data_IF_163146759726
#
_entry.id   IF_163146759726
#
_cell.length_a   1.000
_cell.length_b   1.000
_cell.length_c   1.000
_cell.angle_alpha   90.00
_cell.angle_beta   90.00
_cell.angle_gamma   90.00
#
_symmetry.space_group_name_H-M   'P 1'
#
loop_
_entity.id
_entity.type
_entity.pdbx_description
1 polymer ?
#
# COMPACT_ATOMS: atom_id res chain seq x y z
N UNK A 1 -13.41 21.84 0.95
CA UNK A 1 -14.07 20.68 0.36
C UNK A 1 -12.81 19.40 0.42
N UNK A 2 -13.26 18.62 0.95
CA UNK A 2 -12.03 17.51 0.30
C UNK A 2 -13.04 16.02 1.05
N UNK A 3 -12.65 14.87 0.84
CA UNK A 3 -12.95 13.37 0.73
C UNK A 3 -11.91 12.98 2.32
N UNK A 4 -12.37 12.54 3.32
CA UNK A 4 -11.05 11.65 4.19
C UNK A 4 -10.70 10.72 3.35
N UNK A 5 -9.84 10.08 3.48
CA UNK A 5 -8.93 9.01 2.47
C UNK A 5 -8.45 8.41 3.88
N UNK A 6 -8.32 7.10 3.31
CA UNK A 6 -7.46 5.97 4.54
C UNK A 6 -6.97 5.40 3.30
N UNK A 7 -5.51 5.02 3.08
CA UNK A 7 -4.98 3.90 2.49
C UNK A 7 -4.21 3.35 3.40
N UNK A 8 -4.41 1.82 3.11
CA UNK A 8 -3.86 0.89 3.64
C UNK A 8 -2.75 -0.17 2.52
N UNK A 9 -2.03 -0.20 3.39
CA UNK A 9 -0.38 -1.00 2.70
C UNK A 9 -0.30 -2.07 3.64
N UNK A 10 0.17 -3.49 2.85
CA UNK A 10 0.38 -4.47 3.59
C UNK A 10 1.90 -4.69 4.14
N UNK A 11 2.55 -3.55 3.35
CA UNK A 11 3.75 -3.56 3.53
C UNK A 11 4.43 -2.62 4.65
N UNK A 12 5.52 -2.55 6.05
CA UNK A 12 5.68 -1.55 6.83
C UNK A 12 5.84 -0.31 6.39
N UNK A 13 6.47 -0.11 5.33
CA UNK A 13 6.12 1.70 4.64
C UNK A 13 5.84 1.39 3.24
N UNK A 14 4.92 2.78 3.10
CA UNK A 14 3.99 2.91 1.94
C UNK A 14 5.22 3.25 0.76
N UNK A 15 5.36 2.89 -0.01
CA UNK A 15 6.14 4.05 -1.27
C UNK A 15 5.90 2.61 -2.50
N UNK A 16 5.23 1.24 -2.20
CA UNK A 16 5.36 0.29 -2.91
C UNK A 16 6.66 -0.44 -3.87
N UNK A 17 6.84 -0.54 -4.88
CA UNK A 17 8.23 -0.59 -5.66
C UNK A 17 9.42 0.70 -5.62
N UNK A 18 8.45 1.62 -5.37
CA UNK A 18 9.25 3.20 -5.44
C UNK A 18 10.54 2.88 -4.64
N UNK A 19 9.98 1.80 -3.08
CA UNK A 19 10.77 1.83 -2.28
C UNK A 19 11.63 0.72 -2.07
N UNK A 20 10.45 -0.43 -2.26
CA UNK A 20 11.14 -2.05 -2.61
C UNK A 20 11.72 -2.45 -3.47
N UNK A 21 11.79 -1.58 -5.12
CA UNK A 21 12.18 -2.75 -5.58
C UNK A 21 13.35 -1.51 -7.27
N UNK A 22 12.98 -0.32 -6.38
CA UNK A 22 13.98 0.60 -7.28
C UNK A 22 15.10 0.52 -6.39
N UNK A 23 16.11 1.07 -7.11
CA UNK A 23 17.85 0.95 -6.05
C UNK A 23 18.17 2.33 -5.91
N UNK A 24 17.91 2.47 -4.61
CA UNK A 24 18.33 3.66 -4.21
C UNK A 24 19.76 5.12 -4.75
N UNK A 25 20.47 4.28 -5.77
CA UNK A 25 21.54 5.20 -6.86
C UNK A 25 20.25 5.44 -8.13
N UNK A 26 19.09 4.83 -8.21
CA UNK A 26 18.77 5.31 -9.18
C UNK A 26 17.21 6.17 -8.77
N UNK A 27 16.84 6.44 -7.56
CA UNK A 27 15.98 6.53 -6.67
C UNK A 27 16.08 7.21 -4.67
N UNK A 28 16.21 8.03 -4.80
CA UNK A 28 16.18 7.95 -3.09
C UNK A 28 14.98 7.80 -2.63
N UNK A 29 15.37 7.16 -1.00
CA UNK A 29 14.04 7.16 -0.70
C UNK A 29 13.53 8.29 0.30
N UNK A 30 14.24 9.35 0.57
CA UNK A 30 13.95 10.51 1.08
C UNK A 30 12.79 11.36 0.15
N UNK A 31 13.03 11.17 -0.85
CA UNK A 31 11.71 11.62 -2.09
C UNK A 31 10.28 10.95 -1.71
N UNK A 32 10.26 9.68 -1.33
CA UNK A 32 8.98 8.89 -1.01
C UNK A 32 8.63 9.49 0.38
N UNK A 33 9.59 9.97 1.61
CA UNK A 33 9.26 9.94 2.65
C UNK A 33 8.56 11.74 2.45
N UNK A 34 9.19 12.47 1.86
CA UNK A 34 8.79 13.86 1.88
C UNK A 34 7.14 13.50 1.13
N UNK A 35 7.22 13.00 -0.14
CA UNK A 35 5.86 12.52 -0.35
C UNK A 35 4.61 12.25 0.43
N UNK A 36 4.55 11.40 1.31
CA UNK A 36 3.89 10.52 2.16
C UNK A 36 4.00 11.64 3.46
N UNK A 37 4.69 12.12 3.60
CA UNK A 37 4.59 13.23 4.91
C UNK A 37 3.30 14.69 4.51
N UNK A 38 3.66 14.80 3.27
CA UNK A 38 2.73 16.12 2.42
C UNK A 38 1.41 15.27 2.49
N UNK A 39 1.29 14.53 1.67
CA UNK A 39 0.17 13.50 2.16
C UNK A 39 -0.81 13.59 3.57
N UNK A 40 0.31 13.41 4.59
CA UNK A 40 -0.42 13.06 5.90
C UNK A 40 -0.60 14.44 6.13
N UNK A 41 0.14 15.48 6.03
CA UNK A 41 0.08 17.25 6.56
C UNK A 41 -1.85 17.66 5.65
N UNK A 42 -1.71 16.92 4.32
CA UNK A 42 -3.14 16.84 3.61
C UNK A 42 -4.35 16.23 4.48
N UNK A 43 -4.00 15.38 5.18
CA UNK A 43 -5.14 14.78 6.15
C UNK A 43 -5.36 13.12 5.79
N UNK A 44 -4.49 12.59 4.86
CA UNK A 44 -3.96 11.35 4.58
C UNK A 44 -4.02 10.75 5.50
N UNK A 45 -4.39 9.33 6.23
CA UNK A 45 -4.34 8.39 7.18
C UNK A 45 -4.04 7.16 6.08
N UNK A 46 -2.11 7.18 6.75
CA UNK A 46 -1.67 5.61 6.09
C UNK A 46 -1.78 4.63 7.32
N UNK A 47 -1.87 3.32 7.42
CA UNK A 47 -2.73 2.18 7.81
C UNK A 47 -1.45 1.18 7.02
N UNK A 48 -0.29 0.98 7.86
CA UNK A 48 0.88 0.09 7.32
C UNK A 48 0.74 -0.89 7.61
N UNK A 49 1.18 -2.35 7.10
CA UNK A 49 0.64 -3.53 8.06
C UNK A 49 -0.67 -3.78 7.80
N UNK A 50 -1.54 -3.67 6.73
CA UNK A 50 -2.64 -4.01 6.65
C UNK A 50 -2.70 -4.42 5.19
N UNK A 51 -3.31 -6.05 5.35
CA UNK A 51 -3.52 -6.52 3.95
C UNK A 51 -5.19 -6.32 3.67
N UNK A 52 -4.97 -5.73 2.41
CA UNK A 52 -6.82 -6.13 2.06
C UNK A 52 -7.27 -7.26 1.61
N UNK A 53 -7.61 -8.01 1.47
CA UNK A 53 -8.40 -8.91 1.15
C UNK A 53 -8.18 -10.56 1.30
N UNK A 54 -7.80 -11.82 1.00
CA UNK A 54 -7.92 -13.22 1.34
C UNK A 54 -7.10 -14.08 0.51
N UNK A 55 -5.89 -15.10 1.06
CA UNK A 55 -5.67 -16.16 0.17
C UNK A 55 -4.20 -15.38 -0.78
N UNK A 56 -3.36 -14.89 0.00
CA UNK A 56 -2.24 -14.20 -0.26
C UNK A 56 -0.93 -15.13 -0.86
N UNK A 57 -0.40 -14.95 -2.20
CA UNK A 57 0.04 -16.02 -2.44
C UNK A 57 1.40 -16.00 -1.39
N UNK A 58 1.95 -17.44 -1.45
CA UNK A 58 3.26 -17.82 -0.18
C UNK A 58 4.30 -17.42 -1.23
N UNK A 59 4.61 -17.42 -2.36
CA UNK A 59 6.26 -16.66 -2.71
C UNK A 59 5.99 -15.06 -3.14
N UNK A 60 4.93 -14.26 -2.42
CA UNK A 60 5.17 -13.06 -1.89
C UNK A 60 5.11 -12.31 -1.09
N UNK A 61 6.29 -11.60 -0.63
CA UNK A 61 6.27 -10.71 0.67
C UNK A 61 5.02 -9.95 1.06
N UNK A 62 4.88 -10.75 2.29
CA UNK A 62 4.17 -9.59 3.27
C UNK A 62 4.26 -9.55 4.48
N UNK A 63 4.43 -8.05 4.71
CA UNK A 63 4.23 -7.90 6.10
C UNK A 63 3.42 -7.22 7.26
N UNK A 64 2.17 -7.68 6.85
CA UNK A 64 0.88 -7.40 7.10
C UNK A 64 0.68 -8.36 8.75
N UNK A 65 0.42 -7.54 9.40
CA UNK A 65 0.09 -7.75 10.78
C UNK A 65 -1.69 -7.57 11.59
N UNK A 66 -2.31 -7.33 10.24
CA UNK A 66 -3.75 -7.08 10.23
C UNK A 66 -4.54 -7.26 9.09
N UNK A 67 -5.30 -8.14 8.78
CA UNK A 67 -6.24 -8.78 7.56
C UNK A 67 -7.58 -7.81 7.50
N UNK A 68 -7.89 -7.25 6.63
CA UNK A 68 -8.91 -6.65 6.26
C UNK A 68 -10.04 -6.93 4.96
N UNK A 69 -11.28 -7.07 5.65
CA UNK A 69 -11.51 -7.78 4.08
C UNK A 69 -12.72 -6.58 3.28
N UNK A 70 -12.67 -6.68 1.65
CA UNK A 70 -12.86 -5.69 1.15
C UNK A 70 -14.66 -5.54 1.37
N UNK A 71 -15.40 -6.71 1.53
CA UNK A 71 -16.68 -6.24 2.32
C UNK A 71 -17.17 -5.54 3.28
N UNK A 72 -16.00 -4.89 4.18
CA UNK A 72 -16.13 -4.28 5.00
C UNK A 72 -15.44 -3.06 4.83
N UNK A 73 -14.56 -2.90 3.65
CA UNK A 73 -14.53 -1.42 2.89
C UNK A 73 -15.65 -1.06 2.59
N UNK A 74 -16.47 -1.62 1.88
CA UNK A 74 -17.78 -1.55 1.21
C UNK A 74 -18.56 -0.68 2.36
N UNK A 75 -18.34 -0.87 3.44
CA UNK A 75 -19.43 -0.80 4.74
C UNK A 75 -19.40 0.55 4.82
N UNK A 76 -17.99 0.73 5.08
CA UNK A 76 -17.15 1.68 5.79
C UNK A 76 -17.04 3.16 4.71
N UNK A 77 -16.51 2.75 3.68
CA UNK A 77 -16.12 3.76 2.65
C UNK A 77 -17.36 4.11 1.48
N UNK A 78 -17.34 5.49 1.24
CA UNK A 78 -18.60 5.65 0.04
C UNK A 78 -17.66 5.39 -1.12
N UNK A 79 -16.44 5.32 -1.77
CA UNK A 79 -15.42 4.66 -2.70
C UNK A 79 -14.40 4.13 -1.85
N UNK A 80 -14.20 2.81 -2.99
CA UNK A 80 -12.77 2.10 -2.97
C UNK A 80 -11.92 2.35 -4.26
N UNK A 81 -10.47 2.23 -3.99
CA UNK A 81 -9.65 2.53 -5.27
C UNK A 81 -8.94 1.55 -5.06
N UNK A 82 -8.40 0.70 -5.95
CA UNK A 82 -7.82 -0.86 -5.69
C UNK A 82 -6.79 -0.38 -6.35
N UNK A 83 -5.07 -0.15 -6.20
CA UNK A 83 -4.06 -0.08 -5.69
C UNK A 83 -2.82 -0.91 -5.67
N UNK A 84 -3.17 -2.14 -5.49
CA UNK A 84 -2.16 -3.06 -5.21
C UNK A 84 -1.18 -3.39 -6.14
N UNK A 85 -1.42 -2.73 -7.46
CA UNK A 85 -0.24 -3.37 -8.46
C UNK A 85 0.09 -4.96 -8.88
N UNK A 86 1.05 -5.33 -9.12
CA UNK A 86 1.42 -6.69 -9.59
C UNK A 86 2.08 -7.57 -8.97
N UNK A 87 2.56 -8.11 -7.93
CA UNK A 87 3.78 -8.56 -7.35
C UNK A 87 4.02 -10.14 -7.69
N UNK A 88 3.03 -10.80 -8.27
CA UNK A 88 3.19 -11.91 -8.37
C UNK A 88 4.44 -12.16 -9.83
N UNK A 89 5.02 -12.80 -9.82
CA UNK A 89 6.23 -12.51 -11.03
C UNK A 89 5.52 -13.70 -11.94
N UNK A 90 5.93 -13.44 -12.84
CA UNK A 90 5.72 -14.53 -14.51
C UNK A 90 6.69 -16.49 -14.31
N UNK A 91 6.26 -17.26 -14.58
CA UNK A 91 7.05 -18.50 -14.55
C UNK A 91 7.83 -18.54 -15.92
N UNK A 92 9.07 -18.77 -15.75
CA UNK A 92 9.72 -18.87 -16.62
C UNK A 92 9.12 -20.08 -17.75
N UNK A 93 9.29 -20.16 -19.06
CA UNK A 93 8.82 -20.86 -19.98
C UNK A 93 9.71 -22.07 -19.74
#
# INVERSE_FOLDING_TARGET
AGHAVTVFEKSDRVGGLLRYGIPDFKMEKSHIDLRVKQMEAEGVVFRTSVLVGKDFPAHVNNWAKETIFPEDLEKEFDAVIMAGGAEQPRDLP
#
